data_IF_837725144189
#
_entry.id   IF_837725144189
#
_cell.length_a   1.000
_cell.length_b   1.000
_cell.length_c   1.000
_cell.angle_alpha   90.00
_cell.angle_beta   90.00
_cell.angle_gamma   90.00
#
_symmetry.space_group_name_H-M   'P 1'
#
loop_
_entity.id
_entity.type
_entity.pdbx_description
1 polymer ?
#
# COMPACT_ATOMS: atom_id res chain seq x y z
N UNK A 1 -16.93 38.87 -26.78
CA UNK A 1 -16.74 37.36 -26.25
C UNK A 1 -15.22 37.44 -26.59
N UNK A 2 -14.49 36.89 -25.71
CA UNK A 2 -13.28 36.76 -25.34
C UNK A 2 -12.94 35.17 -24.51
N UNK A 3 -12.30 34.55 -26.09
CA UNK A 3 -12.19 32.72 -25.37
C UNK A 3 -11.36 32.48 -24.57
N UNK A 4 -11.61 31.56 -24.14
CA UNK A 4 -10.99 30.61 -22.84
C UNK A 4 -9.08 30.50 -22.89
N UNK A 5 -8.19 31.72 -21.85
CA UNK A 5 -6.54 31.39 -22.46
C UNK A 5 -6.06 30.38 -21.66
N UNK A 6 -5.85 29.34 -22.57
CA UNK A 6 -5.20 28.14 -22.30
C UNK A 6 -4.09 28.37 -21.65
N UNK A 7 -3.78 27.99 -20.24
CA UNK A 7 -2.91 28.10 -19.44
C UNK A 7 -1.74 26.97 -19.64
N UNK A 8 -0.88 27.44 -20.76
CA UNK A 8 0.36 26.80 -20.73
C UNK A 8 1.71 26.64 -19.55
N UNK A 9 1.34 25.40 -19.38
CA UNK A 9 2.16 25.02 -18.32
C UNK A 9 3.22 24.72 -18.59
N UNK A 10 4.20 25.36 -18.20
CA UNK A 10 5.85 25.49 -18.91
C UNK A 10 6.73 24.21 -18.53
N UNK A 11 6.60 23.14 -19.64
CA UNK A 11 7.64 22.33 -19.65
C UNK A 11 8.89 21.68 -18.27
N UNK A 12 9.51 23.05 -18.14
CA UNK A 12 10.55 22.90 -17.20
C UNK A 12 9.76 22.57 -16.32
N UNK A 13 8.70 23.31 -15.41
CA UNK A 13 8.33 23.14 -13.77
C UNK A 13 7.51 21.99 -13.79
N UNK A 14 7.62 21.17 -14.51
CA UNK A 14 6.69 19.83 -14.30
C UNK A 14 8.13 18.75 -14.20
N UNK A 15 9.40 19.17 -14.92
CA UNK A 15 10.08 17.76 -14.87
C UNK A 15 11.25 17.86 -13.62
N UNK A 16 11.00 19.08 -13.15
CA UNK A 16 11.81 19.61 -11.62
C UNK A 16 10.87 19.31 -10.40
N UNK A 17 9.13 18.96 -10.62
CA UNK A 17 8.35 18.36 -9.52
C UNK A 17 8.68 16.85 -10.13
N UNK A 18 8.62 16.41 -11.00
CA UNK A 18 9.38 14.88 -11.13
C UNK A 18 10.51 14.51 -10.14
N UNK A 19 11.46 15.31 -10.11
CA UNK A 19 12.89 15.20 -9.74
C UNK A 19 12.54 15.28 -7.95
N UNK A 20 12.12 16.08 -7.91
CA UNK A 20 11.48 16.70 -6.36
C UNK A 20 11.13 15.55 -5.43
N UNK A 21 9.35 15.17 -6.04
CA UNK A 21 9.00 13.54 -5.85
C UNK A 21 9.82 12.34 -6.03
N UNK A 22 10.92 12.18 -6.83
CA UNK A 22 11.64 11.07 -6.64
C UNK A 22 13.02 11.19 -5.58
N UNK A 23 12.87 12.26 -4.99
CA UNK A 23 14.36 12.34 -4.24
C UNK A 23 13.94 12.52 -2.74
N UNK A 24 12.25 12.87 -2.30
CA UNK A 24 11.54 12.59 -1.07
C UNK A 24 11.11 11.08 -1.60
N UNK A 25 10.60 10.47 -2.38
CA UNK A 25 10.78 8.76 -2.12
C UNK A 25 12.10 8.21 -1.83
N UNK A 26 12.92 8.90 -2.17
CA UNK A 26 14.35 8.03 -1.82
C UNK A 26 14.93 8.52 -0.51
N UNK A 27 14.35 9.43 -0.07
CA UNK A 27 14.68 9.99 1.24
C UNK A 27 13.63 9.16 2.12
N UNK A 28 12.25 8.86 1.73
CA UNK A 28 11.65 8.06 2.76
C UNK A 28 11.66 7.08 2.53
N UNK A 29 12.33 6.08 1.82
CA UNK A 29 13.03 4.59 1.42
C UNK A 29 13.85 4.88 2.30
N UNK A 30 15.19 5.31 2.52
CA UNK A 30 16.31 5.39 3.16
C UNK A 30 15.62 5.56 4.99
N UNK A 31 14.30 6.10 5.33
CA UNK A 31 13.72 6.54 6.27
C UNK A 31 13.26 4.98 6.46
N UNK A 32 12.78 4.51 5.81
CA UNK A 32 12.17 3.69 5.83
C UNK A 32 12.95 2.15 6.60
N UNK A 33 14.20 2.22 6.12
CA UNK A 33 15.03 1.37 5.74
C UNK A 33 15.76 1.62 7.53
N UNK A 34 16.10 2.49 7.95
CA UNK A 34 15.89 2.99 9.34
C UNK A 34 15.36 2.53 10.40
N UNK A 35 13.93 3.18 10.24
CA UNK A 35 13.08 2.83 10.64
C UNK A 35 12.78 0.87 11.27
N UNK A 36 12.54 0.64 10.20
CA UNK A 36 12.62 -1.30 10.38
C UNK A 36 13.32 -2.06 10.85
N UNK A 37 14.83 -0.98 10.73
CA UNK A 37 16.23 -1.78 12.15
C UNK A 37 15.71 -1.35 13.31
N UNK A 38 15.07 0.12 13.70
CA UNK A 38 15.19 0.41 15.07
C UNK A 38 13.91 -0.15 15.46
N UNK A 39 12.60 -1.01 14.54
CA UNK A 39 11.61 -1.61 15.23
C UNK A 39 12.29 -2.84 15.58
N UNK A 40 12.98 -3.52 14.75
CA UNK A 40 13.72 -4.84 14.98
C UNK A 40 14.40 -5.15 16.04
N UNK A 41 14.81 -3.76 16.83
CA UNK A 41 15.61 -4.08 18.00
C UNK A 41 14.66 -3.66 18.94
N UNK A 42 13.39 -3.02 18.66
CA UNK A 42 12.72 -3.48 19.89
C UNK A 42 12.54 -5.18 20.73
N UNK A 43 12.83 -5.11 21.70
CA UNK A 43 12.84 -6.53 22.42
C UNK A 43 11.62 -6.32 23.51
N UNK A 44 11.39 -7.44 23.96
CA UNK A 44 9.96 -7.52 24.65
C UNK A 44 10.44 -6.82 25.85
N UNK A 45 11.35 -6.34 26.53
CA UNK A 45 11.23 -5.01 27.17
C UNK A 45 11.13 -3.73 27.04
N UNK A 46 11.68 -3.78 25.22
CA UNK A 46 10.67 -2.33 25.28
C UNK A 46 9.46 -2.35 24.85
N UNK A 47 8.67 -3.68 24.38
CA UNK A 47 7.16 -3.71 24.67
C UNK A 47 6.81 -4.01 26.02
N UNK A 48 7.39 -4.46 26.59
CA UNK A 48 7.01 -4.62 28.16
C UNK A 48 6.14 -3.22 28.73
N UNK A 49 6.88 -1.81 28.76
CA UNK A 49 6.44 -0.88 29.20
C UNK A 49 5.13 -0.51 28.36
N UNK A 50 5.30 -0.72 27.36
CA UNK A 50 3.35 -0.49 26.70
C UNK A 50 2.59 -1.53 27.09
N UNK A 51 2.99 -2.59 27.13
CA UNK A 51 1.68 -4.06 27.60
C UNK A 51 1.71 -3.59 29.54
N UNK A 52 2.73 -3.14 30.27
CA UNK A 52 2.30 -2.88 31.47
C UNK A 52 1.07 -1.82 31.82
N UNK A 53 1.04 -0.81 30.80
CA UNK A 53 -0.34 -0.08 31.02
C UNK A 53 -1.92 -1.24 31.04
N UNK A 54 -1.84 -0.82 32.21
CA UNK A 54 -3.54 -1.25 32.83
C UNK A 54 -4.63 -0.44 32.06
N UNK A 55 -4.80 0.91 31.36
CA UNK A 55 -5.59 1.46 30.45
C UNK A 55 -4.07 2.05 29.87
N UNK A 56 -4.02 2.47 28.65
CA UNK A 56 -2.93 2.84 27.79
C UNK A 56 -3.33 4.15 27.67
N UNK A 57 -2.23 5.16 27.60
CA UNK A 57 -2.44 6.77 27.27
C UNK A 57 -3.06 6.53 25.36
N UNK A 58 -3.99 7.49 25.60
CA UNK A 58 -5.12 7.62 24.19
C UNK A 58 -3.56 7.79 23.14
N UNK A 59 -2.84 8.58 23.40
CA UNK A 59 -1.75 8.59 22.20
C UNK A 59 -1.30 6.85 21.71
N UNK A 60 -0.86 6.23 22.41
CA UNK A 60 -0.34 5.22 22.34
C UNK A 60 -0.58 3.97 21.83
N UNK A 61 -2.10 3.97 22.29
CA UNK A 61 -3.32 2.87 21.84
C UNK A 61 -3.45 3.60 20.27
N UNK A 62 -3.72 5.03 20.35
CA UNK A 62 -4.27 5.05 18.81
C UNK A 62 -3.00 4.94 17.43
N UNK A 63 -1.75 4.79 18.19
CA UNK A 63 -0.76 4.94 17.39
C UNK A 63 -0.77 3.23 17.05
N UNK A 64 -1.01 2.16 17.95
CA UNK A 64 -1.13 0.85 17.79
C UNK A 64 -2.20 0.63 16.98
N UNK A 65 -3.30 1.02 17.26
CA UNK A 65 -4.63 0.80 16.01
C UNK A 65 -3.89 1.12 14.86
N UNK A 66 -3.42 2.01 14.44
CA UNK A 66 -2.74 2.55 12.99
C UNK A 66 -2.10 1.64 12.86
N UNK A 67 -0.88 1.01 13.40
CA UNK A 67 0.15 0.32 12.82
C UNK A 67 -0.83 -1.09 13.04
N UNK A 68 -1.42 -1.27 13.28
CA UNK A 68 -1.99 -3.21 13.71
C UNK A 68 -3.27 -2.99 12.16
N UNK A 69 -3.82 -1.63 11.84
CA UNK A 69 -4.84 -1.46 10.91
C UNK A 69 -4.26 -1.70 9.43
N UNK A 70 -2.83 -1.23 9.22
CA UNK A 70 -2.17 -1.63 7.99
C UNK A 70 -2.08 -2.77 7.85
N UNK A 71 -2.01 -3.90 8.85
CA UNK A 71 -1.79 -5.12 8.25
C UNK A 71 -3.55 -6.18 8.62
N UNK A 72 -4.43 -5.14 8.70
CA UNK A 72 -5.55 -5.56 8.46
C UNK A 72 -6.15 -7.18 9.59
N UNK A 73 -4.98 -6.94 10.71
CA UNK A 73 -4.86 -7.96 11.69
C UNK A 73 -6.26 -8.39 12.18
N UNK A 74 -6.80 -7.11 12.51
CA UNK A 74 -8.36 -7.39 13.22
C UNK A 74 -9.24 -6.54 12.73
N UNK A 75 -10.33 -6.64 13.22
CA UNK A 75 -11.55 -5.12 13.19
C UNK A 75 -11.09 -4.17 13.92
N UNK A 76 -11.02 -3.09 13.46
CA UNK A 76 -10.78 -2.10 14.13
C UNK A 76 -11.52 -1.55 15.75
N UNK A 77 -13.00 -1.80 15.39
CA UNK A 77 -13.25 -1.65 17.08
C UNK A 77 -13.22 -2.50 17.78
N UNK A 78 -12.42 -4.38 17.08
CA UNK A 78 -12.30 -5.13 18.24
C UNK A 78 -10.80 -4.40 18.89
N UNK A 79 -10.25 -3.33 17.98
CA UNK A 79 -8.71 -2.73 18.53
C UNK A 79 -8.76 -1.88 19.65
N UNK A 80 -10.25 -1.42 19.53
CA UNK A 80 -10.56 -0.37 20.25
C UNK A 80 -10.83 -0.76 21.99
N UNK A 81 -10.71 -2.26 22.11
CA UNK A 81 -10.55 -3.04 23.39
C UNK A 81 -8.69 -2.99 23.55
N UNK A 82 -8.56 -2.34 24.42
CA UNK A 82 -6.75 -2.46 25.14
C UNK A 82 -6.51 -3.90 25.48
N UNK A 83 -7.31 -4.80 26.18
CA UNK A 83 -6.58 -6.19 26.17
C UNK A 83 -6.64 -6.81 25.11
N UNK A 84 -7.54 -7.21 24.09
CA UNK A 84 -7.40 -7.38 22.30
C UNK A 84 -6.08 -7.08 22.08
N UNK A 85 -5.97 -5.06 21.57
CA UNK A 85 -4.67 -4.62 21.31
C UNK A 85 -3.33 -5.57 21.75
N UNK A 86 -3.55 -5.36 23.05
CA UNK A 86 -2.43 -5.58 23.25
C UNK A 86 -1.89 -6.73 23.25
N UNK A 87 -2.87 -8.16 23.09
CA UNK A 87 -1.94 -9.47 22.43
C UNK A 87 -1.75 -9.24 20.88
N UNK A 88 -1.19 -8.50 20.19
CA UNK A 88 -0.72 -8.02 19.08
C UNK A 88 0.07 -7.89 18.94
N UNK A 89 0.89 -7.11 20.39
CA UNK A 89 2.22 -6.22 20.60
C UNK A 89 3.44 -7.44 20.89
N UNK A 90 3.72 -8.42 19.84
CA UNK A 90 4.51 -9.38 19.84
C UNK A 90 5.66 -9.27 18.53
N UNK A 91 6.50 -10.14 19.10
CA UNK A 91 7.52 -10.50 17.86
C UNK A 91 7.37 -10.67 15.94
N UNK A 92 5.55 -11.05 16.16
CA UNK A 92 5.13 -11.24 14.96
C UNK A 92 4.75 -10.40 14.44
N UNK A 93 4.46 -8.84 15.21
CA UNK A 93 3.87 -7.43 14.78
C UNK A 93 5.54 -6.48 14.34
N UNK A 94 6.44 -7.19 15.19
CA UNK A 94 7.90 -6.33 14.57
C UNK A 94 8.49 -6.96 13.33
N UNK A 95 8.17 -8.91 13.06
CA UNK A 95 8.59 -9.36 11.89
C UNK A 95 7.43 -8.56 10.83
N UNK A 96 6.16 -8.55 10.49
CA UNK A 96 5.37 -8.11 10.05
C UNK A 96 5.36 -6.34 9.53
N UNK A 97 6.38 -5.54 10.51
CA UNK A 97 6.73 -4.16 10.07
C UNK A 97 7.95 -4.18 9.31
N UNK A 98 8.92 -5.43 9.68
CA UNK A 98 10.40 -5.08 9.15
C UNK A 98 9.91 -5.65 7.84
N UNK A 99 9.06 -6.39 7.32
CA UNK A 99 8.96 -6.88 5.56
C UNK A 99 8.15 -6.37 5.12
N UNK A 100 6.91 -5.20 5.78
CA UNK A 100 6.58 -4.67 4.92
C UNK A 100 6.30 -4.01 4.03
N UNK A 101 6.21 -4.27 2.99
CA UNK A 101 6.80 -3.11 2.06
C UNK A 101 5.09 -2.07 1.46
N UNK A 102 5.27 -0.59 1.73
CA UNK A 102 4.50 0.57 1.09
C UNK A 102 4.01 0.69 -0.25
N UNK A 103 5.71 0.30 -0.87
CA UNK A 103 5.16 0.70 -2.07
C UNK A 103 4.76 -0.52 -3.49
N UNK A 104 4.64 -1.70 -2.21
CA UNK A 104 4.23 -3.02 -3.47
C UNK A 104 2.86 -2.48 -3.92
N UNK A 105 2.43 -3.39 -5.12
CA UNK A 105 1.08 -3.49 -6.22
C UNK A 105 0.25 -4.09 -5.50
N UNK A 106 -0.23 -4.76 -4.65
CA UNK A 106 -0.71 -5.62 -3.89
C UNK A 106 -1.06 -5.66 -2.43
N UNK A 107 -1.99 -6.08 -1.52
CA UNK A 107 -1.85 -5.50 -0.27
C UNK A 107 -1.62 -3.99 0.56
N UNK A 108 -1.49 -2.97 -0.10
CA UNK A 108 -1.46 -1.86 0.30
C UNK A 108 -2.60 -1.32 1.07
N UNK A 109 -2.57 -1.00 2.39
CA UNK A 109 -3.14 -0.31 3.12
C UNK A 109 -3.88 1.15 2.23
N UNK A 110 -5.22 1.40 2.67
CA UNK A 110 -5.47 2.59 2.20
C UNK A 110 -5.06 4.13 2.50
N UNK A 111 -3.88 4.96 1.77
CA UNK A 111 -3.39 5.90 1.96
C UNK A 111 -4.35 6.89 2.80
N UNK A 112 -5.68 6.56 1.94
CA UNK A 112 -6.57 8.07 2.75
C UNK A 112 -7.14 7.26 4.58
N UNK A 113 -7.76 6.09 4.60
CA UNK A 113 -7.31 6.03 5.73
C UNK A 113 -6.50 5.88 6.73
N UNK A 114 -5.36 5.50 6.28
CA UNK A 114 -3.98 5.81 7.07
C UNK A 114 -3.86 7.14 7.60
N UNK A 115 -4.21 8.14 6.48
CA UNK A 115 -4.13 9.36 6.62
C UNK A 115 -4.61 9.93 8.00
N UNK A 116 -6.18 9.30 7.53
CA UNK A 116 -7.43 10.05 8.55
C UNK A 116 -7.03 9.70 9.92
N UNK A 117 -6.33 8.37 10.06
CA UNK A 117 -5.85 8.35 11.88
C UNK A 117 -4.54 8.40 11.72
N UNK A 118 -3.53 9.28 11.11
CA UNK A 118 -2.38 9.95 11.35
C UNK A 118 -2.61 11.33 11.74
N UNK A 119 -4.04 12.14 11.62
CA UNK A 119 -4.39 13.45 11.69
C UNK A 119 -4.40 13.62 12.98
N UNK A 120 -4.89 12.58 13.84
CA UNK A 120 -5.51 12.91 14.98
C UNK A 120 -4.17 12.45 16.29
N UNK A 121 -2.74 12.10 15.48
CA UNK A 121 -1.73 12.27 16.01
C UNK A 121 -0.52 13.04 15.69
N UNK A 122 -0.42 14.52 16.91
CA UNK A 122 0.81 15.21 16.63
C UNK A 122 2.01 15.00 16.73
N UNK A 123 3.24 15.06 15.77
CA UNK A 123 4.61 14.15 15.95
C UNK A 123 5.21 15.13 17.60
N UNK A 124 4.45 16.75 17.98
CA UNK A 124 5.10 16.95 19.17
C UNK A 124 4.80 16.52 20.52
N UNK A 125 3.32 15.77 19.87
CA UNK A 125 2.83 15.10 21.05
C UNK A 125 3.34 13.59 21.44
N UNK A 126 3.78 12.87 20.35
CA UNK A 126 4.53 11.31 20.44
C UNK A 126 5.93 11.70 20.68
N UNK A 127 6.72 12.93 20.51
CA UNK A 127 8.22 12.98 20.91
C UNK A 127 7.76 12.94 22.92
N UNK A 128 7.10 13.62 23.20
CA UNK A 128 6.60 14.12 24.54
C UNK A 128 6.01 13.19 25.36
N UNK A 129 5.47 12.11 24.50
CA UNK A 129 4.95 10.82 25.43
C UNK A 129 6.24 9.95 25.94
N UNK A 130 7.38 10.16 25.87
CA UNK A 130 8.57 9.33 26.32
C UNK A 130 8.97 7.48 25.77
N UNK A 131 7.36 7.62 25.30
CA UNK A 131 7.68 5.89 24.94
C UNK A 131 8.42 5.78 23.41
N UNK A 132 9.51 5.59 23.52
CA UNK A 132 10.39 5.15 22.53
C UNK A 132 9.44 3.92 21.67
N UNK A 133 9.52 2.78 22.01
CA UNK A 133 8.56 1.67 20.93
C UNK A 133 7.50 2.88 20.09
N UNK A 134 6.44 3.48 20.73
CA UNK A 134 5.28 3.92 20.24
C UNK A 134 5.90 5.23 19.46
N UNK A 135 6.80 5.94 19.72
CA UNK A 135 7.59 6.68 18.49
C UNK A 135 7.92 6.53 17.28
N UNK A 136 9.02 5.06 17.18
CA UNK A 136 9.55 4.39 16.22
C UNK A 136 8.10 3.53 15.55
N UNK A 137 6.73 3.24 15.76
CA UNK A 137 5.46 2.95 15.72
C UNK A 137 5.37 3.74 14.23
N UNK A 138 4.45 5.14 15.27
CA UNK A 138 4.70 6.18 14.90
C UNK A 138 5.08 6.88 13.35
N UNK A 139 6.27 7.10 13.80
CA UNK A 139 7.40 7.46 12.69
C UNK A 139 7.59 6.41 11.23
N UNK A 140 7.66 5.14 12.36
CA UNK A 140 7.16 4.24 10.76
C UNK A 140 5.98 4.11 9.81
N UNK A 141 4.43 4.17 10.62
CA UNK A 141 2.96 4.64 9.92
C UNK A 141 3.47 5.78 8.65
N UNK A 142 3.68 6.91 9.91
CA UNK A 142 3.78 8.17 8.97
C UNK A 142 4.80 8.04 7.54
N UNK A 143 6.06 7.22 7.59
CA UNK A 143 6.64 7.16 6.64
C UNK A 143 6.28 6.26 5.57
N UNK A 144 5.30 4.76 6.33
CA UNK A 144 4.65 4.39 5.28
C UNK A 144 3.37 5.21 4.63
N UNK A 145 2.96 6.15 4.91
CA UNK A 145 1.81 6.83 4.33
C UNK A 145 2.93 7.77 3.40
N UNK A 146 3.99 8.58 3.18
CA UNK A 146 4.10 9.17 2.87
C UNK A 146 4.76 8.85 1.45
N UNK A 147 4.98 7.02 1.67
CA UNK A 147 5.58 6.54 0.41
C UNK A 147 4.78 6.24 -0.54
N UNK A 148 3.46 5.69 0.01
CA UNK A 148 2.09 5.46 -0.29
C UNK A 148 1.72 6.85 -1.39
N UNK A 149 1.72 8.08 -0.89
CA UNK A 149 1.11 9.01 -1.54
C UNK A 149 2.47 9.15 -2.62
N UNK A 150 3.57 9.34 -2.15
CA UNK A 150 4.51 9.75 -3.08
C UNK A 150 4.84 8.93 -4.61
N UNK A 151 4.48 8.12 -4.01
CA UNK A 151 4.13 6.44 -5.23
C UNK A 151 3.44 6.45 -6.12
N UNK A 152 2.26 7.19 -5.50
CA UNK A 152 0.85 7.62 -6.30
C UNK A 152 0.69 8.56 -7.12
N UNK A 153 1.13 9.47 -6.49
CA UNK A 153 1.18 10.96 -7.34
C UNK A 153 2.09 10.53 -8.33
N UNK A 154 3.54 9.89 -8.19
CA UNK A 154 4.62 9.95 -9.49
C UNK A 154 3.82 9.07 -10.49
N UNK A 155 3.16 7.74 -9.92
CA UNK A 155 2.16 7.12 -11.23
C UNK A 155 1.32 7.47 -11.71
N UNK A 156 0.51 8.30 -11.36
CA UNK A 156 -0.60 9.28 -11.98
C UNK A 156 0.43 10.30 -12.74
N UNK A 157 1.06 10.65 -12.60
CA UNK A 157 2.23 11.88 -13.48
C UNK A 157 2.88 11.32 -14.69
N UNK A 158 3.28 9.91 -14.60
CA UNK A 158 3.71 9.27 -15.71
C UNK A 158 2.87 8.20 -16.92
N UNK A 159 1.21 8.38 -16.21
CA UNK A 159 0.10 8.34 -17.16
C UNK A 159 -0.47 9.39 -17.83
N UNK A 160 -0.20 10.43 -17.38
CA UNK A 160 -0.58 11.48 -18.11
C UNK A 160 0.29 12.19 -18.69
N UNK A 161 1.79 11.70 -18.87
CA UNK A 161 2.40 11.71 -19.67
C UNK A 161 2.30 11.25 -21.28
N UNK A 162 1.89 9.81 -21.10
CA UNK A 162 1.60 8.82 -21.95
C UNK A 162 0.21 8.96 -22.79
N UNK A 163 -0.73 9.83 -22.30
CA UNK A 163 -1.79 10.49 -22.53
C UNK A 163 -1.78 11.42 -23.68
N UNK A 164 -0.43 12.11 -23.43
CA UNK A 164 -0.11 13.37 -24.00
C UNK A 164 0.08 12.71 -25.62
N UNK A 165 1.34 11.96 -25.67
CA UNK A 165 1.93 11.54 -26.62
C UNK A 165 1.01 10.98 -28.03
N UNK A 166 -0.23 10.64 -28.03
CA UNK A 166 -0.96 9.67 -28.74
C UNK A 166 -2.01 10.72 -29.67
N UNK A 167 -1.57 12.21 -29.65
CA UNK A 167 -2.52 13.07 -30.81
C UNK A 167 -1.96 13.76 -31.68
N UNK A 168 -0.70 12.97 -32.40
CA UNK A 168 -0.49 13.42 -34.00
C UNK A 168 -0.53 11.84 -34.68
N UNK A 169 -1.79 11.56 -34.97
CA UNK A 169 -1.28 10.66 -36.31
C UNK A 169 -2.45 10.98 -37.25
N UNK A 170 -1.45 12.20 -38.15
CA UNK A 170 -1.71 12.74 -39.54
C UNK A 170 -2.09 11.59 -40.66
N UNK A 171 -3.55 11.19 -41.03
CA UNK A 171 -3.17 10.50 -42.63
C UNK A 171 -3.35 10.82 -43.46
N UNK A 172 -2.26 10.34 -44.05
CA UNK A 172 -2.12 10.73 -45.71
C UNK A 172 -1.54 9.71 -46.38
N UNK A 173 -1.92 9.33 -46.65
CA UNK A 173 -1.72 7.88 -47.30
C UNK A 173 -2.83 7.14 -48.62
N UNK A 174 -3.69 8.07 -49.47
CA UNK A 174 -4.27 7.05 -50.36
C UNK A 174 -3.30 5.67 -50.94
N UNK A 175 -4.52 4.50 -50.88
CA UNK A 175 -4.98 3.67 -52.04
C UNK A 175 -5.84 2.69 -51.46
N UNK A 176 -6.77 2.58 -52.73
CA UNK A 176 -7.55 1.18 -52.90
C UNK A 176 -7.33 1.44 -54.45
N UNK A 177 -7.62 -0.25 -54.87
CA UNK A 177 -8.01 -1.33 -54.49
C UNK A 177 -8.09 -2.69 -54.10
N UNK A 178 -8.49 -3.71 -54.13
CA UNK A 178 -8.50 -5.01 -54.63
C UNK A 178 -7.62 -5.99 -53.53
N UNK A 179 -8.03 -7.29 -52.88
CA UNK A 179 -9.00 -8.25 -53.40
C UNK A 179 -10.11 -8.76 -52.42
N UNK A 180 -10.91 -9.18 -52.65
CA UNK A 180 -12.34 -9.57 -51.95
C UNK A 180 -11.99 -11.24 -52.18
N UNK A 181 -11.23 -11.98 -50.83
CA UNK A 181 -11.70 -12.91 -50.66
C UNK A 181 -12.71 -13.70 -49.90
N UNK A 182 -13.39 -14.60 -50.36
CA UNK A 182 -13.81 -15.38 -49.74
C UNK A 182 -14.55 -15.48 -48.62
N UNK A 183 -15.88 -15.66 -48.41
CA UNK A 183 -16.81 -16.61 -47.77
C UNK A 183 -15.93 -17.86 -46.79
N UNK A 184 -16.59 -17.50 -45.46
CA UNK A 184 -16.77 -18.30 -44.24
C UNK A 184 -18.24 -18.59 -44.18
N UNK A 185 -18.33 -19.88 -43.56
CA UNK A 185 -18.06 -20.63 -42.31
C UNK A 185 -18.51 -22.06 -42.59
N UNK A 186 -18.11 -23.04 -41.86
CA UNK A 186 -18.27 -24.24 -40.72
C UNK A 186 -17.98 -25.21 -40.39
N UNK A 187 -17.53 -25.25 -39.08
CA UNK A 187 -18.53 -26.76 -38.36
C UNK A 187 -17.00 -28.06 -38.65
N UNK A 188 -16.70 -28.41 -37.66
CA UNK A 188 -16.76 -29.91 -36.86
C UNK A 188 -16.37 -29.52 -35.34
N UNK A 189 -16.85 -29.78 -34.29
CA UNK A 189 -17.55 -30.98 -33.47
C UNK A 189 -16.54 -31.68 -32.79
N UNK A 190 -16.90 -31.71 -31.52
CA UNK A 190 -16.37 -32.10 -30.59
C UNK A 190 -17.12 -33.70 -30.66
N UNK A 191 -16.29 -34.78 -30.34
CA UNK A 191 -16.56 -34.81 -28.78
C UNK A 191 -16.00 -35.55 -27.31
N UNK A 192 -16.25 -35.66 -26.46
CA UNK A 192 -15.97 -36.20 -25.07
C UNK A 192 -15.85 -37.68 -25.00
N UNK A 193 -16.00 -38.25 -24.26
CA UNK A 193 -15.49 -37.91 -22.76
C UNK A 193 -14.48 -39.78 -22.45
N UNK A 194 -14.14 -39.59 -21.44
CA UNK A 194 -13.38 -40.95 -20.59
C UNK A 194 -13.08 -40.63 -19.17
N UNK A 195 -14.08 -40.67 -18.18
CA UNK A 195 -14.30 -41.65 -17.50
C UNK A 195 -13.12 -42.50 -16.09
N UNK A 196 -12.43 -42.06 -15.24
CA UNK A 196 -12.05 -42.95 -14.34
C UNK A 196 -12.47 -42.63 -13.17
N UNK A 197 -13.18 -43.44 -12.88
CA UNK A 197 -13.47 -43.53 -11.01
C UNK A 197 -12.77 -44.73 -10.31
N UNK A 198 -12.89 -44.47 -9.26
CA UNK A 198 -12.60 -45.12 -8.26
C UNK A 198 -11.76 -44.84 -6.86
N UNK A 199 -11.69 -45.08 -5.39
CA UNK A 199 -13.22 -45.83 -5.00
C UNK A 199 -13.03 -45.70 -3.61
N UNK A 200 -14.07 -45.64 -2.92
CA UNK A 200 -13.71 -45.73 -1.08
C UNK A 200 -13.12 -46.69 -0.43
N UNK A 201 -12.43 -46.33 1.12
CA UNK A 201 -12.86 -46.92 2.42
C UNK A 201 -11.61 -46.66 3.23
N UNK A 202 -11.70 -46.48 4.30
CA UNK A 202 -12.32 -47.23 5.73
C UNK A 202 -11.39 -46.62 6.69
N UNK A 203 -12.09 -46.72 7.82
CA UNK A 203 -11.85 -47.03 9.35
C UNK A 203 -10.88 -45.76 10.25
N UNK A 204 -11.72 -45.60 11.00
CA UNK A 204 -11.78 -44.86 12.68
C UNK A 204 -10.26 -46.18 13.28
N UNK A 205 -10.41 -46.15 14.66
CA UNK A 205 -10.04 -45.02 15.95
C UNK A 205 -8.69 -45.47 16.80
N UNK A 206 -8.67 -44.29 17.73
CA UNK A 206 -7.81 -44.43 19.20
C UNK A 206 -6.32 -44.27 19.28
N UNK A 207 -6.11 -43.42 20.10
CA UNK A 207 -5.69 -43.03 21.06
C UNK A 207 -5.51 -41.57 21.75
#
# INVERSE_FOLDING_TARGET
VQGPRSKIQDPRSKVEKNEDLRIEIMFDRLMLTDLRENVSRLDARAFAEIKSYKDPPKLVHDILKTVLGIFSIEEEEKLDNWPTCKQFINNDLVRMITQYDPTAAQGMVDGKKLSENLEGISHGSVSKQGSMPAQYLFNWAFVCLSLIEHTAKMKQNARQKQGQSQGQRTPQGTASPSDNSTVSPSATQSPDPAKGKMKTNNSNPIL
#
